data_IF_298654722345
#
_entry.id   IF_298654722345
#
_cell.length_a   1.000
_cell.length_b   1.000
_cell.length_c   1.000
_cell.angle_alpha   90.00
_cell.angle_beta   90.00
_cell.angle_gamma   90.00
#
_symmetry.space_group_name_H-M   'P 1'
#
loop_
_entity.id
_entity.type
_entity.pdbx_description
1 polymer ?
#
# COMPACT_ATOMS: atom_id res chain seq x y z
N UNK A 1 20.18 24.96 -5.70
CA UNK A 1 19.55 24.84 -6.97
C UNK A 1 19.61 23.48 -7.55
N UNK A 2 18.32 23.32 -7.57
CA UNK A 2 17.62 21.44 -7.79
C UNK A 2 17.28 22.56 -9.25
N UNK A 3 18.31 21.28 -9.83
CA UNK A 3 18.15 21.28 -11.55
C UNK A 3 16.46 20.95 -12.33
N UNK A 4 15.61 21.60 -12.83
CA UNK A 4 14.14 21.82 -13.06
C UNK A 4 13.93 20.32 -13.52
N UNK A 5 13.87 19.56 -12.69
CA UNK A 5 13.35 17.93 -13.27
C UNK A 5 12.37 18.07 -14.09
N UNK A 6 13.16 17.57 -15.52
CA UNK A 6 11.86 17.79 -16.36
C UNK A 6 10.81 16.68 -15.89
N UNK A 7 9.34 17.48 -15.83
CA UNK A 7 7.99 16.85 -15.46
C UNK A 7 6.94 16.22 -15.93
N UNK A 8 8.29 14.88 -16.74
CA UNK A 8 7.60 13.99 -18.01
C UNK A 8 8.16 12.86 -16.33
N UNK A 9 6.90 11.72 -17.08
CA UNK A 9 7.15 10.30 -16.32
C UNK A 9 8.21 9.71 -16.96
N UNK A 10 9.40 9.52 -16.57
CA UNK A 10 10.83 8.57 -17.13
C UNK A 10 10.12 7.10 -17.99
N UNK A 11 8.64 7.00 -17.52
CA UNK A 11 8.05 5.29 -18.07
C UNK A 11 7.28 5.99 -19.45
N UNK A 12 6.73 6.90 -19.26
CA UNK A 12 5.78 6.91 -20.44
C UNK A 12 5.75 8.22 -21.27
N UNK A 13 6.58 9.25 -20.89
CA UNK A 13 6.92 10.42 -21.47
C UNK A 13 6.10 11.87 -21.41
N UNK A 14 4.83 11.55 -20.53
CA UNK A 14 3.72 12.36 -20.18
C UNK A 14 3.92 13.15 -18.91
N UNK A 15 3.63 14.46 -19.01
CA UNK A 15 3.58 15.65 -18.05
C UNK A 15 2.48 15.17 -16.75
N UNK A 16 2.26 15.30 -15.59
CA UNK A 16 2.22 15.41 -14.88
C UNK A 16 2.50 14.19 -13.54
N UNK A 17 2.71 14.79 -12.40
CA UNK A 17 2.86 14.32 -11.07
C UNK A 17 1.62 12.99 -10.74
N UNK A 18 0.40 13.42 -10.88
CA UNK A 18 -0.31 12.22 -10.70
C UNK A 18 -0.49 11.11 -11.88
N UNK A 19 0.11 10.98 -12.95
CA UNK A 19 0.31 10.46 -13.94
C UNK A 19 1.97 9.42 -13.37
N UNK A 20 2.49 9.82 -12.90
CA UNK A 20 3.80 9.16 -12.28
C UNK A 20 2.88 8.68 -11.16
N UNK A 21 2.69 9.15 -10.63
CA UNK A 21 2.03 8.00 -8.86
C UNK A 21 0.84 6.88 -9.47
N UNK A 22 0.14 7.50 -10.12
CA UNK A 22 -1.40 7.03 -10.40
C UNK A 22 -1.93 6.73 -11.50
N UNK A 23 -1.83 7.49 -12.37
CA UNK A 23 -2.21 7.13 -13.86
C UNK A 23 -1.34 6.80 -14.60
N UNK A 24 -0.34 5.81 -14.43
CA UNK A 24 0.99 5.37 -15.10
C UNK A 24 0.20 3.92 -15.61
N UNK A 25 0.39 3.80 -17.01
CA UNK A 25 -0.05 2.04 -16.87
C UNK A 25 0.48 1.33 -16.72
N UNK A 26 1.82 1.66 -16.38
CA UNK A 26 3.35 0.50 -15.53
C UNK A 26 2.70 0.31 -14.33
N UNK A 27 1.89 1.34 -14.07
CA UNK A 27 2.18 1.08 -12.22
C UNK A 27 0.52 0.42 -11.73
N UNK A 28 -0.34 0.61 -13.25
CA UNK A 28 -1.72 -0.13 -12.93
C UNK A 28 -1.57 -1.43 -12.35
N UNK A 29 -0.86 -2.38 -12.56
CA UNK A 29 -0.94 -3.68 -12.65
C UNK A 29 0.03 -3.79 -10.83
N UNK A 30 0.04 -3.15 -10.09
CA UNK A 30 0.57 -2.71 -8.38
C UNK A 30 -0.37 -2.09 -8.06
N UNK A 31 -1.09 -0.70 -8.68
CA UNK A 31 -2.02 -0.62 -7.82
C UNK A 31 -3.23 -1.39 -8.00
N UNK A 32 -4.11 -2.24 -8.91
CA UNK A 32 -4.35 -3.46 -9.06
C UNK A 32 -4.75 -4.40 -7.94
N UNK A 33 -3.51 -4.79 -7.68
CA UNK A 33 -2.89 -5.46 -7.10
C UNK A 33 -3.27 -5.35 -5.41
N UNK A 34 -2.87 -3.57 -5.40
CA UNK A 34 -3.07 -3.27 -3.82
C UNK A 34 -4.66 -3.28 -3.46
N UNK A 35 -5.02 -2.78 -4.55
CA UNK A 35 -6.35 -2.76 -4.36
C UNK A 35 -7.26 -3.72 -3.78
N UNK A 36 -6.86 -5.24 -4.62
CA UNK A 36 -7.28 -6.49 -4.38
C UNK A 36 -7.09 -6.52 -3.00
N UNK A 37 -5.91 -6.79 -2.38
CA UNK A 37 -5.49 -6.66 -1.18
C UNK A 37 -5.99 -6.29 0.22
N UNK A 38 -6.56 -5.05 0.18
CA UNK A 38 -7.26 -4.28 0.44
C UNK A 38 -8.90 -4.29 0.44
N UNK A 39 -9.43 -4.49 -0.76
CA UNK A 39 -11.18 -5.15 -1.17
C UNK A 39 -10.97 -5.77 0.10
N UNK A 40 -10.33 -7.44 -0.09
CA UNK A 40 -10.53 -8.50 0.25
C UNK A 40 -9.68 -8.89 2.09
N UNK A 41 -9.38 -7.85 2.25
CA UNK A 41 -9.37 -7.02 4.27
C UNK A 41 -10.32 -6.58 4.96
N UNK A 42 -11.15 -5.49 3.47
CA UNK A 42 -12.47 -4.70 4.07
C UNK A 42 -13.48 -5.39 3.97
N UNK A 43 -13.62 -6.42 3.27
CA UNK A 43 -15.06 -6.89 2.68
C UNK A 43 -15.90 -6.30 2.09
N UNK A 44 -15.67 -4.83 1.47
CA UNK A 44 -16.79 -4.18 0.84
C UNK A 44 -15.25 -3.21 0.04
N UNK A 45 -16.40 -2.54 -1.09
CA UNK A 45 -15.91 -2.04 -2.39
C UNK A 45 -15.09 -1.12 -1.83
N UNK A 46 -13.94 -0.67 -1.39
CA UNK A 46 -12.59 0.38 -1.67
C UNK A 46 -12.53 0.89 -3.15
N UNK A 47 -13.48 2.23 -2.88
CA UNK A 47 -13.20 3.16 -4.10
C UNK A 47 -11.87 3.47 -4.09
N UNK A 48 -12.00 3.18 -5.70
CA UNK A 48 -10.85 3.77 -6.74
C UNK A 48 -9.83 5.11 -6.44
N UNK A 49 -9.81 5.81 -5.01
CA UNK A 49 -9.78 7.02 -4.90
C UNK A 49 -8.24 7.50 -4.62
N UNK A 50 -7.55 8.08 -5.76
CA UNK A 50 -6.33 8.82 -5.79
C UNK A 50 -5.95 9.52 -4.22
N UNK A 51 -6.98 10.26 -3.58
CA UNK A 51 -6.93 10.44 -2.36
C UNK A 51 -6.32 10.12 -1.18
N UNK A 52 -6.94 8.97 -1.43
CA UNK A 52 -6.88 7.82 -0.05
C UNK A 52 -5.70 7.20 -0.23
N UNK A 53 -5.47 6.63 -1.81
CA UNK A 53 -4.08 6.24 -2.03
C UNK A 53 -2.79 6.91 -1.74
N UNK A 54 -2.39 8.03 -2.14
CA UNK A 54 -1.79 8.63 -2.14
C UNK A 54 -1.49 9.28 -1.59
N UNK A 55 -2.22 9.90 -0.86
CA UNK A 55 -2.02 11.47 0.23
C UNK A 55 -2.99 11.08 1.81
N UNK A 56 -3.11 9.30 1.68
CA UNK A 56 -3.74 8.76 2.90
C UNK A 56 -4.98 9.73 3.23
N UNK A 57 -5.95 10.20 2.77
CA UNK A 57 -7.03 10.88 2.93
C UNK A 57 -8.45 9.75 3.32
N UNK A 58 -8.49 9.55 4.24
CA UNK A 58 -9.43 8.78 5.10
C UNK A 58 -10.36 9.25 5.00
N UNK A 59 -11.89 8.87 4.46
CA UNK A 59 -13.52 9.22 4.70
C UNK A 59 -13.60 9.15 5.92
N UNK A 60 -14.20 10.71 6.74
CA UNK A 60 -14.58 10.29 7.77
C UNK A 60 -14.96 9.03 8.62
N UNK A 61 -15.99 8.65 7.94
CA UNK A 61 -17.04 7.38 8.51
C UNK A 61 -15.93 6.03 9.05
N UNK A 62 -14.58 6.04 8.20
CA UNK A 62 -13.87 5.14 8.16
C UNK A 62 -13.25 4.42 9.61
N UNK A 63 -13.25 3.31 10.36
CA UNK A 63 -13.17 2.59 11.67
C UNK A 63 -11.39 3.01 11.50
N UNK A 64 -10.89 3.63 12.72
CA UNK A 64 -9.34 3.81 13.12
C UNK A 64 -8.52 1.98 12.76
N UNK A 65 -9.92 0.93 12.60
CA UNK A 65 -8.77 -0.44 12.38
C UNK A 65 -8.42 -0.39 11.07
N UNK A 66 -9.50 0.01 10.04
CA UNK A 66 -9.90 0.20 8.67
C UNK A 66 -9.08 1.06 8.23
N UNK A 67 -8.41 2.30 8.67
CA UNK A 67 -7.94 3.20 8.33
C UNK A 67 -6.14 3.03 9.17
N UNK A 68 -5.89 2.13 10.05
CA UNK A 68 -4.39 1.39 9.92
C UNK A 68 -4.21 0.51 8.89
N UNK A 69 -5.12 -0.87 8.73
CA UNK A 69 -5.03 -1.48 7.91
C UNK A 69 -4.56 -0.63 6.16
N UNK A 70 -5.52 -0.10 5.76
CA UNK A 70 -4.79 0.52 4.61
C UNK A 70 -3.69 1.36 4.75
N UNK A 71 -3.63 2.16 5.60
CA UNK A 71 -2.18 2.94 5.79
C UNK A 71 -0.38 2.21 5.69
N UNK A 72 -1.29 0.82 6.42
CA UNK A 72 -0.15 -0.40 6.36
C UNK A 72 0.47 -0.47 4.71
N UNK A 73 -0.90 -0.94 4.54
CA UNK A 73 -0.80 -1.34 2.54
C UNK A 73 -0.41 -0.50 1.77
N UNK A 74 -0.80 1.03 1.96
CA UNK A 74 -0.54 2.21 1.11
C UNK A 74 1.17 2.08 0.95
N UNK A 75 1.24 2.46 2.33
CA UNK A 75 3.23 2.98 2.89
C UNK A 75 4.11 1.67 2.19
N UNK A 76 3.41 -0.04 2.40
CA UNK A 76 4.45 -0.34 1.36
C UNK A 76 4.19 -0.35 0.10
N UNK A 77 2.97 -0.07 -0.45
CA UNK A 77 2.98 0.40 -2.01
C UNK A 77 3.91 1.61 -2.38
N UNK A 78 4.17 2.38 -1.39
CA UNK A 78 4.86 3.54 -1.39
C UNK A 78 6.55 3.68 -1.14
N UNK A 79 6.79 3.04 -0.38
CA UNK A 79 8.05 2.14 -0.43
C UNK A 79 8.26 1.24 -1.58
N UNK A 80 7.79 0.44 -2.31
CA UNK A 80 7.83 -0.31 -3.23
C UNK A 80 8.19 0.23 -4.81
N UNK A 81 7.24 1.60 -4.64
CA UNK A 81 7.22 2.62 -5.85
C UNK A 81 8.60 3.38 -5.81
N UNK A 82 8.88 3.82 -4.32
CA UNK A 82 10.30 4.22 -4.34
C UNK A 82 11.34 3.46 -4.64
N UNK A 83 11.65 2.19 -4.05
CA UNK A 83 12.61 1.47 -4.35
C UNK A 83 13.04 1.41 -5.93
N UNK A 84 11.25 0.98 -6.24
CA UNK A 84 11.55 0.40 -7.95
C UNK A 84 11.28 1.65 -8.31
N UNK A 85 11.33 3.03 -7.97
CA UNK A 85 11.61 4.14 -8.60
C UNK A 85 12.09 4.35 -10.24
N UNK A 86 12.55 3.65 -10.45
CA UNK A 86 13.65 3.13 -12.48
C UNK A 86 13.24 2.01 -12.65
N UNK A 87 12.80 0.58 -12.04
CA UNK A 87 12.50 -0.54 -12.65
C UNK A 87 11.65 -0.71 -13.82
N UNK A 88 11.82 -1.57 -14.71
CA UNK A 88 10.87 -1.86 -15.69
C UNK A 88 9.45 -2.54 -14.85
N UNK A 89 9.88 -3.21 -14.54
CA UNK A 89 8.54 -4.23 -13.21
C UNK A 89 8.85 -3.64 -11.84
N UNK A 90 7.31 -3.70 -12.04
CA UNK A 90 6.80 -3.06 -10.37
C UNK A 90 6.47 -4.29 -9.96
N UNK A 91 7.26 -5.20 -9.07
CA UNK A 91 7.30 -6.02 -7.97
C UNK A 91 5.92 -6.71 -8.03
N UNK A 92 6.04 -8.45 -7.76
CA UNK A 92 5.20 -9.21 -7.59
C UNK A 92 3.92 -9.32 -6.25
N UNK A 93 3.04 -10.09 -6.34
CA UNK A 93 2.06 -10.00 -5.07
C UNK A 93 3.06 -10.33 -4.19
N UNK A 94 4.01 -11.58 -3.68
CA UNK A 94 4.68 -11.58 -2.78
C UNK A 94 5.33 -10.94 -2.52
N UNK A 95 6.23 -9.63 -3.67
CA UNK A 95 7.15 -8.36 -2.73
C UNK A 95 5.98 -7.84 -2.08
N UNK A 96 4.84 -7.45 -2.50
CA UNK A 96 3.96 -6.59 -1.98
C UNK A 96 3.38 -6.78 -0.35
N UNK A 97 3.14 -8.39 -0.41
CA UNK A 97 2.84 -9.26 0.64
C UNK A 97 3.81 -8.97 1.71
N UNK A 98 5.08 -9.40 1.13
CA UNK A 98 6.58 -9.31 2.01
C UNK A 98 6.81 -7.75 2.93
N UNK A 99 6.59 -7.03 2.02
CA UNK A 99 6.61 -5.50 2.37
C UNK A 99 5.67 -4.80 3.16
N UNK A 100 4.53 -5.72 3.28
CA UNK A 100 3.36 -5.20 4.33
C UNK A 100 3.41 -5.94 5.93
N UNK A 101 4.06 -7.50 5.40
CA UNK A 101 4.79 -7.70 6.90
C UNK A 101 5.81 -7.55 7.61
N UNK A 102 7.04 -6.77 6.83
CA UNK A 102 7.76 -6.20 7.23
C UNK A 102 7.35 -5.16 7.38
N UNK A 103 6.20 -3.87 7.64
CA UNK A 103 5.89 -2.81 7.90
C UNK A 103 5.41 -3.25 9.62
N UNK A 104 4.63 -4.79 9.18
CA UNK A 104 3.74 -5.13 11.01
C UNK A 104 4.87 -5.25 11.88
N UNK A 105 6.24 -5.92 11.22
CA UNK A 105 7.40 -6.15 12.33
C UNK A 105 8.14 -4.57 12.88
N UNK A 106 8.07 -3.93 12.20
CA UNK A 106 7.96 -2.56 12.40
C UNK A 106 7.25 -1.99 13.36
N UNK A 107 5.88 -2.48 13.25
CA UNK A 107 5.18 -1.96 14.29
C UNK A 107 5.02 -2.68 15.79
N UNK A 108 5.49 -4.09 15.91
CA UNK A 108 5.79 -4.55 16.97
C UNK A 108 7.43 -4.09 17.55
N UNK A 109 7.74 -3.81 17.00
CA UNK A 109 9.35 -3.21 17.38
C UNK A 109 8.77 -1.99 18.14
N UNK A 110 7.84 -0.75 17.57
CA UNK A 110 7.35 0.63 18.09
C UNK A 110 6.47 -0.38 19.29
N UNK A 111 5.70 -0.77 19.01
CA UNK A 111 5.23 -1.38 20.22
C UNK A 111 5.75 -2.06 21.91
N UNK A 112 6.53 -2.57 21.41
CA UNK A 112 7.64 -2.90 22.10
C UNK A 112 8.24 -2.09 23.35
N UNK A 113 8.99 -0.96 22.50
CA UNK A 113 9.59 0.65 23.12
C UNK A 113 8.64 1.11 23.65
N UNK A 114 7.43 1.34 23.09
CA UNK A 114 6.37 2.77 23.29
C UNK A 114 4.84 2.06 23.88
N UNK A 115 4.74 0.92 24.19
CA UNK A 115 3.82 0.16 24.47
C UNK A 115 2.57 0.23 23.41
N UNK A 116 1.32 -0.91 23.82
CA UNK A 116 0.51 -0.78 23.13
C UNK A 116 -0.62 -0.34 22.17
N UNK A 117 -0.72 -0.16 20.91
CA UNK A 117 -1.76 0.25 20.42
C UNK A 117 -2.91 -0.34 20.14
N UNK A 118 -4.33 -0.44 20.84
CA UNK A 118 -5.13 -1.50 20.38
C UNK A 118 -5.61 -1.55 19.32
N UNK A 119 -5.95 -0.74 18.40
CA UNK A 119 -6.50 0.02 16.90
C UNK A 119 -5.52 -1.19 16.31
N UNK A 120 -4.17 -0.93 16.33
CA UNK A 120 -3.22 -1.75 15.65
C UNK A 120 -2.92 -2.87 16.11
N UNK A 121 -3.61 -3.49 16.82
CA UNK A 121 -3.32 -4.72 17.16
C UNK A 121 -4.31 -5.54 16.73
N UNK A 122 -5.87 -5.11 16.91
CA UNK A 122 -6.76 -5.69 15.93
C UNK A 122 -6.89 -5.56 14.44
N UNK A 123 -5.76 -4.78 13.82
CA UNK A 123 -5.82 -4.36 12.33
C UNK A 123 -4.60 -5.99 11.83
N UNK A 124 -3.48 -6.05 12.83
CA UNK A 124 -2.55 -6.76 12.88
C UNK A 124 -3.32 -8.29 13.01
N UNK A 125 -4.50 -8.42 13.91
CA UNK A 125 -5.10 -9.70 13.79
C UNK A 125 -5.89 -9.97 12.20
N UNK A 126 -6.34 -8.91 11.46
CA UNK A 126 -7.01 -9.02 10.29
C UNK A 126 -6.23 -9.38 9.43
N UNK A 127 -4.70 -8.54 9.24
CA UNK A 127 -3.95 -8.85 8.17
C UNK A 127 -3.60 -10.28 8.37
N UNK A 128 -2.96 -11.05 9.45
CA UNK A 128 -2.88 -12.32 9.79
C UNK A 128 -3.54 -13.28 9.69
N UNK A 129 -4.55 -12.97 9.53
CA UNK A 129 -6.21 -13.91 9.06
C UNK A 129 -5.85 -14.06 7.41
N UNK A 130 -5.80 -12.72 6.94
CA UNK A 130 -5.76 -12.48 5.25
C UNK A 130 -4.57 -13.18 4.71
N UNK A 131 -3.35 -13.22 5.41
CA UNK A 131 -2.24 -13.90 4.74
C UNK A 131 -1.77 -15.50 5.14
N UNK A 132 -2.58 -15.87 6.03
CA UNK A 132 -2.65 -17.32 6.37
C UNK A 132 -3.93 -18.01 5.53
N UNK A 133 -4.79 -17.32 4.81
CA UNK A 133 -5.70 -17.85 4.09
C UNK A 133 -5.04 -17.98 2.91
N UNK A 134 -3.85 -17.13 2.52
CA UNK A 134 -3.33 -16.98 1.32
C UNK A 134 -2.22 -17.86 1.28
N UNK A 135 -1.70 -18.33 1.86
CA UNK A 135 -0.66 -19.12 1.70
C UNK A 135 -1.27 -20.67 1.89
N UNK A 136 -2.59 -20.80 2.01
CA UNK A 136 -3.32 -22.20 1.94
C UNK A 136 -4.03 -22.00 0.93
N UNK A 137 -4.18 -22.19 0.13
CA UNK A 137 -4.88 -22.39 -1.50
C UNK A 137 -5.24 -23.76 -0.69
N UNK A 138 -6.68 -23.92 -0.19
CA UNK A 138 -6.86 -25.13 -0.13
C UNK A 138 -7.46 -26.11 -1.76
N UNK A 139 -6.69 -27.32 -1.47
CA UNK A 139 -7.26 -28.42 -2.46
C UNK A 139 -8.02 -28.34 -3.40
#
# INVERSE_FOLDING_TARGET
MCPASSNMCWRCKREAMIHIWWACPTLAPLWTQALRIMLDMLGHQAEKNPALCLLYMFPERMSKTHRALIYHTLTSIHILMARHWKAREISSHTHLVNQIALNWTYEAMHQHQFGPRPTVAKAKHIWDTYNNHTDNPTT
#
